data_IF_847962348607
#
_entry.id   IF_847962348607
#
_cell.length_a   1.000
_cell.length_b   1.000
_cell.length_c   1.000
_cell.angle_alpha   90.00
_cell.angle_beta   90.00
_cell.angle_gamma   90.00
#
_symmetry.space_group_name_H-M   'P 1'
#
loop_
_entity.id
_entity.type
_entity.pdbx_description
1 polymer ?
#
# COMPACT_ATOMS: atom_id res chain seq x y z
N UNK A 1 -33.26 30.75 -26.63
CA UNK A 1 -32.37 30.05 -25.74
C UNK A 1 -31.38 30.88 -25.55
N UNK A 2 -31.45 31.14 -23.82
CA UNK A 2 -30.63 32.08 -23.32
C UNK A 2 -28.78 31.34 -23.48
N UNK A 3 -27.96 32.20 -23.65
CA UNK A 3 -26.85 31.68 -23.43
C UNK A 3 -25.77 31.34 -22.78
N UNK A 4 -26.55 30.91 -21.64
CA UNK A 4 -26.07 30.20 -20.58
C UNK A 4 -25.16 31.01 -19.43
N UNK A 5 -25.67 32.54 -20.02
CA UNK A 5 -24.82 33.49 -18.83
C UNK A 5 -25.73 33.39 -17.65
N UNK A 6 -25.17 33.24 -16.48
CA UNK A 6 -25.40 33.43 -15.25
C UNK A 6 -25.39 34.82 -15.00
N UNK A 7 -26.76 35.69 -14.96
CA UNK A 7 -27.23 37.15 -14.38
C UNK A 7 -27.18 36.99 -12.59
N UNK A 8 -26.14 36.51 -12.32
CA UNK A 8 -26.07 36.56 -10.75
C UNK A 8 -25.02 37.67 -10.42
N UNK A 9 -26.09 38.52 -9.08
CA UNK A 9 -25.05 39.61 -8.52
C UNK A 9 -23.78 38.91 -8.30
N UNK A 10 -22.09 39.08 -8.17
CA UNK A 10 -21.02 38.85 -7.90
C UNK A 10 -21.26 38.92 -6.45
N UNK A 11 -20.80 38.31 -5.49
CA UNK A 11 -21.46 38.07 -4.04
C UNK A 11 -19.81 38.27 -3.56
N UNK A 12 -18.96 37.82 -3.68
CA UNK A 12 -17.82 38.22 -3.39
C UNK A 12 -16.52 37.96 -4.93
N UNK A 13 -15.57 38.75 -4.96
CA UNK A 13 -14.62 38.50 -5.80
C UNK A 13 -13.62 37.70 -5.55
N UNK A 14 -13.27 37.08 -6.41
CA UNK A 14 -12.38 35.67 -6.32
C UNK A 14 -10.87 36.64 -5.99
N UNK A 15 -10.42 37.28 -5.98
CA UNK A 15 -9.18 38.06 -5.34
C UNK A 15 -9.09 38.27 -4.01
N UNK A 16 -10.74 37.89 -3.05
CA UNK A 16 -10.96 38.14 -1.88
C UNK A 16 -10.67 36.68 -1.19
N UNK A 17 -10.94 35.74 -2.10
CA UNK A 17 -10.60 33.98 -1.45
C UNK A 17 -8.99 33.86 -1.56
N UNK A 18 -8.36 33.36 -0.28
CA UNK A 18 -7.48 32.67 -0.15
C UNK A 18 -7.11 31.86 -1.41
N UNK A 19 -5.98 32.29 -2.37
CA UNK A 19 -5.45 31.15 -2.95
C UNK A 19 -4.14 30.08 -2.98
N UNK A 20 -4.08 30.30 -1.17
CA UNK A 20 -2.98 29.65 -0.53
C UNK A 20 -2.91 28.40 -0.64
N UNK A 21 -1.84 27.75 -1.51
CA UNK A 21 -1.67 25.99 -1.18
C UNK A 21 -1.59 25.70 -0.27
N UNK A 22 -2.77 24.78 0.47
CA UNK A 22 -2.85 24.25 1.93
C UNK A 22 -1.80 23.09 2.30
N UNK A 23 -1.53 22.42 0.88
CA UNK A 23 -0.45 21.25 0.64
C UNK A 23 1.01 21.76 1.22
N UNK A 24 1.64 21.38 1.66
CA UNK A 24 3.24 22.12 2.62
C UNK A 24 4.13 21.58 1.31
N UNK A 25 5.09 22.36 1.24
CA UNK A 25 5.97 22.32 0.39
C UNK A 25 6.66 21.37 0.54
N UNK A 26 7.29 20.73 1.11
CA UNK A 26 7.91 19.43 1.62
C UNK A 26 7.21 18.13 2.17
N UNK A 27 6.72 17.04 1.28
CA UNK A 27 6.38 15.94 2.19
C UNK A 27 7.05 16.06 3.82
N UNK A 28 5.58 16.22 5.02
CA UNK A 28 6.30 15.76 6.08
C UNK A 28 5.24 14.60 6.41
N UNK A 29 6.03 13.53 6.89
CA UNK A 29 5.27 11.90 7.22
C UNK A 29 4.22 12.05 8.49
N UNK A 30 4.41 12.93 9.63
CA UNK A 30 3.94 12.85 10.71
C UNK A 30 2.71 14.25 10.57
N UNK A 31 2.27 15.11 9.74
CA UNK A 31 1.74 16.28 9.63
C UNK A 31 0.43 15.49 9.77
N UNK A 32 -0.05 15.91 10.60
CA UNK A 32 -1.83 15.47 11.06
C UNK A 32 -1.99 13.99 11.21
N UNK A 33 -1.39 13.23 11.93
CA UNK A 33 -0.73 12.12 11.80
C UNK A 33 -2.13 11.23 12.42
N UNK A 34 -2.61 11.98 13.51
CA UNK A 34 -3.96 11.53 14.19
C UNK A 34 -5.03 11.59 12.93
N UNK A 35 -5.28 12.77 12.64
CA UNK A 35 -6.38 12.61 11.46
C UNK A 35 -6.44 11.89 10.26
N UNK A 36 -5.10 11.22 10.34
CA UNK A 36 -4.83 10.37 8.69
C UNK A 36 -5.32 9.07 9.46
N UNK A 37 -4.93 8.75 10.42
CA UNK A 37 -5.84 7.47 11.64
C UNK A 37 -7.14 7.43 11.37
N UNK A 38 -7.62 8.43 11.67
CA UNK A 38 -9.06 8.92 12.22
C UNK A 38 -9.50 8.38 11.00
N UNK A 39 -9.41 9.22 9.82
CA UNK A 39 -9.73 8.81 8.13
C UNK A 39 -9.76 7.52 7.83
N UNK A 40 -8.95 6.82 8.01
CA UNK A 40 -8.36 5.12 7.75
C UNK A 40 -9.83 4.29 8.63
N UNK A 41 -9.70 4.48 9.66
CA UNK A 41 -10.43 4.02 10.68
C UNK A 41 -11.75 4.50 10.31
N UNK A 42 -12.14 5.69 9.80
CA UNK A 42 -13.46 5.88 9.66
C UNK A 42 -13.71 5.14 8.23
N UNK A 43 -12.72 4.79 6.97
CA UNK A 43 -12.57 4.76 5.72
C UNK A 43 -13.19 3.03 5.88
N UNK A 44 -12.22 2.58 6.79
CA UNK A 44 -12.77 0.99 7.01
C UNK A 44 -14.12 0.39 7.35
N UNK A 45 -14.54 1.38 8.54
CA UNK A 45 -15.50 0.83 9.15
C UNK A 45 -17.06 1.53 8.53
N UNK A 46 -17.12 2.56 7.40
CA UNK A 46 -18.32 3.08 6.71
C UNK A 46 -18.31 2.35 5.75
N UNK A 47 -16.88 1.76 4.86
CA UNK A 47 -16.63 0.63 3.86
C UNK A 47 -17.99 -0.91 3.85
N UNK A 48 -17.28 -1.26 5.03
CA UNK A 48 -17.80 -2.39 5.72
C UNK A 48 -19.53 -2.27 5.92
N UNK A 49 -19.74 -1.25 6.77
CA UNK A 49 -21.13 -0.76 7.09
C UNK A 49 -22.19 -0.83 6.21
N UNK A 50 -21.48 -0.15 5.11
CA UNK A 50 -22.18 0.26 4.22
C UNK A 50 -22.32 -0.57 2.85
N UNK A 51 -21.35 -1.37 2.83
CA UNK A 51 -21.55 -2.84 1.83
C UNK A 51 -22.00 -3.93 2.70
N UNK A 52 -22.34 -4.19 3.87
CA UNK A 52 -22.79 -5.27 4.34
C UNK A 52 -22.19 -6.29 5.17
N UNK A 53 -20.83 -5.71 4.62
CA UNK A 53 -19.71 -6.86 5.70
C UNK A 53 -19.62 -6.71 6.80
N UNK A 54 -19.14 -7.71 7.80
CA UNK A 54 -18.74 -7.38 9.16
C UNK A 54 -17.37 -8.16 9.40
N UNK A 55 -16.59 -8.52 8.78
CA UNK A 55 -15.57 -9.62 9.01
C UNK A 55 -14.65 -9.45 7.43
N UNK A 56 -13.07 -8.98 7.87
CA UNK A 56 -12.28 -9.02 7.18
C UNK A 56 -10.96 -9.97 7.93
N UNK A 57 -9.88 -9.84 5.74
CA UNK A 57 -9.12 -10.81 6.00
C UNK A 57 -8.04 -9.98 5.79
N UNK A 58 -6.45 -10.57 5.87
CA UNK A 58 -5.62 -9.36 6.09
C UNK A 58 -4.69 -10.43 6.24
N UNK A 59 -3.47 -10.85 5.20
CA UNK A 59 -1.76 -11.57 4.88
C UNK A 59 -0.98 -10.51 6.04
N UNK A 60 -0.95 -11.28 7.06
CA UNK A 60 0.09 -10.49 8.18
C UNK A 60 1.80 -11.03 7.50
N UNK A 61 2.21 -10.93 7.22
CA UNK A 61 3.88 -10.52 6.46
C UNK A 61 4.76 -10.38 7.60
N UNK A 62 4.44 -10.05 8.78
CA UNK A 62 5.71 -9.11 9.56
C UNK A 62 6.08 -7.96 9.20
N UNK A 63 5.69 -7.50 8.32
CA UNK A 63 6.14 -6.00 7.83
C UNK A 63 5.31 -4.73 8.06
N UNK A 64 5.69 -3.94 8.48
CA UNK A 64 4.86 -2.69 8.60
C UNK A 64 3.78 -2.43 7.96
N UNK A 65 3.16 -2.65 6.87
CA UNK A 65 2.30 -2.57 5.90
C UNK A 65 1.13 -2.83 6.67
N UNK A 66 1.11 -4.27 6.81
CA UNK A 66 0.28 -5.61 7.01
C UNK A 66 -0.19 -5.46 8.51
N UNK A 67 1.24 -4.97 9.72
CA UNK A 67 0.72 -4.81 10.88
C UNK A 67 -0.18 -3.55 10.74
N UNK A 68 0.07 -2.44 10.18
CA UNK A 68 -0.53 -1.20 10.62
C UNK A 68 -1.82 -1.27 10.08
N UNK A 69 -1.62 -2.17 8.59
CA UNK A 69 -3.54 -2.67 8.17
C UNK A 69 -4.32 -3.26 9.15
N UNK A 70 -3.58 -4.08 10.07
CA UNK A 70 -4.88 -5.35 10.79
C UNK A 70 -4.83 -4.26 12.33
N UNK A 71 -4.24 -3.40 12.99
CA UNK A 71 -3.98 -2.40 14.10
C UNK A 71 -5.29 -2.03 13.55
N UNK A 72 -5.37 -0.86 12.60
CA UNK A 72 -6.51 -0.18 11.58
C UNK A 72 -7.95 -1.03 11.79
N UNK A 73 -7.69 -2.14 11.20
CA UNK A 73 -8.97 -2.77 11.39
C UNK A 73 -9.68 -2.87 11.97
N UNK A 74 -8.51 -3.52 13.63
CA UNK A 74 -9.55 -3.87 14.91
C UNK A 74 -9.39 -2.75 15.29
N UNK A 75 -9.11 -1.69 15.27
CA UNK A 75 -9.86 -0.04 15.63
C UNK A 75 -10.86 -0.04 15.26
N UNK A 76 -11.57 -0.08 13.90
CA UNK A 76 -12.66 0.02 13.31
C UNK A 76 -13.36 -1.39 13.06
N UNK A 77 -13.46 -2.09 13.40
CA UNK A 77 -14.53 -3.50 13.09
C UNK A 77 -14.53 -4.07 14.40
N UNK A 78 -13.67 -4.19 15.35
CA UNK A 78 -13.74 -4.69 16.63
C UNK A 78 -12.71 -6.42 16.33
N UNK A 79 -11.99 -6.38 16.93
CA UNK A 79 -10.72 -7.97 17.02
C UNK A 79 -11.10 -9.03 16.45
N UNK A 80 -12.36 -9.43 17.06
CA UNK A 80 -12.88 -10.35 16.87
C UNK A 80 -13.67 -10.65 15.16
N UNK A 81 -13.82 -9.65 14.58
CA UNK A 81 -14.00 -9.08 12.83
C UNK A 81 -13.09 -9.30 12.00
N UNK A 82 -11.74 -9.35 12.74
CA UNK A 82 -10.38 -9.41 11.75
C UNK A 82 -9.40 -10.17 11.62
N UNK A 83 -8.86 -11.42 10.76
CA UNK A 83 -8.83 -12.74 10.82
C UNK A 83 -7.58 -12.36 10.06
N UNK A 84 -6.41 -12.34 10.52
CA UNK A 84 -4.72 -12.07 10.03
C UNK A 84 -4.59 -13.75 9.53
N UNK A 85 -4.18 -14.05 8.69
CA UNK A 85 -3.06 -15.43 7.75
C UNK A 85 -2.12 -15.08 7.55
N UNK A 86 -0.81 -15.61 8.27
CA UNK A 86 0.60 -15.10 7.90
C UNK A 86 0.58 -17.02 7.06
N UNK A 87 1.59 -16.61 6.04
CA UNK A 87 1.66 -17.46 4.76
C UNK A 87 3.44 -17.61 4.58
N UNK A 88 3.95 -18.25 5.33
CA UNK A 88 5.48 -18.35 5.20
C UNK A 88 6.31 -19.41 3.95
N UNK A 89 6.81 -18.43 3.24
CA UNK A 89 7.38 -19.59 2.42
C UNK A 89 9.01 -19.96 2.76
N UNK A 90 9.84 -20.76 2.32
CA UNK A 90 10.85 -21.19 2.57
C UNK A 90 11.90 -20.39 2.88
N UNK A 91 11.69 -18.81 2.36
CA UNK A 91 12.44 -17.51 2.67
C UNK A 91 12.20 -16.98 3.63
N UNK A 92 10.89 -17.25 3.82
CA UNK A 92 10.66 -16.54 5.22
C UNK A 92 11.34 -16.58 6.33
N UNK A 93 11.64 -15.28 7.33
CA UNK A 93 12.67 -15.29 8.68
C UNK A 93 11.40 -15.54 9.63
N UNK A 94 12.34 -16.86 10.70
CA UNK A 94 11.76 -17.14 11.72
C UNK A 94 11.44 -15.78 12.52
N UNK A 95 12.36 -14.85 12.50
CA UNK A 95 11.57 -13.38 13.15
C UNK A 95 9.95 -12.81 12.64
N UNK A 96 10.05 -13.24 11.27
CA UNK A 96 9.21 -11.99 10.35
C UNK A 96 7.79 -12.80 10.95
N UNK A 97 7.94 -14.15 11.02
CA UNK A 97 6.81 -15.51 11.68
C UNK A 97 5.83 -14.66 13.09
N UNK A 98 7.37 -14.92 14.10
CA UNK A 98 7.15 -14.44 15.02
C UNK A 98 6.28 -13.03 15.37
N UNK A 99 6.81 -12.08 15.01
CA UNK A 99 6.24 -10.78 15.20
C UNK A 99 5.24 -10.78 14.85
N UNK A 100 4.42 -11.24 13.65
CA UNK A 100 3.16 -11.05 13.18
C UNK A 100 2.18 -12.15 13.83
N UNK A 101 2.78 -13.27 14.48
CA UNK A 101 2.16 -14.34 15.81
C UNK A 101 1.95 -12.69 16.87
N UNK A 102 2.67 -12.21 17.11
CA UNK A 102 3.15 -11.37 18.62
C UNK A 102 2.03 -10.52 18.15
N UNK A 103 2.01 -10.13 17.13
CA UNK A 103 0.90 -9.05 17.18
C UNK A 103 -0.40 -9.42 17.29
N UNK A 104 -0.68 -10.51 16.47
CA UNK A 104 -2.10 -11.21 16.45
C UNK A 104 -2.27 -11.30 18.00
N UNK A 105 -1.54 -12.45 18.66
CA UNK A 105 -1.43 -12.62 20.20
C UNK A 105 -2.05 -10.70 21.26
N UNK A 106 -1.32 -9.66 20.54
CA UNK A 106 -1.49 -8.55 21.53
C UNK A 106 -2.99 -7.54 20.95
N UNK A 107 -3.21 -7.45 19.45
CA UNK A 107 -4.60 -7.30 19.04
C UNK A 107 -5.63 -8.18 20.06
N UNK A 108 -5.06 -9.51 19.92
CA UNK A 108 -6.24 -10.57 20.21
C UNK A 108 -7.40 -10.83 19.33
N UNK A 109 -6.91 -10.91 18.05
CA UNK A 109 -8.01 -10.73 16.85
C UNK A 109 -7.18 -12.75 16.34
N UNK A 110 -8.69 -13.21 15.90
CA UNK A 110 -7.84 -14.45 15.19
C UNK A 110 -6.77 -14.10 14.29
N UNK A 111 -6.48 -15.12 14.41
CA UNK A 111 -5.00 -15.54 13.38
C UNK A 111 -4.49 -17.33 12.56
N UNK A 112 -4.00 -17.44 11.73
CA UNK A 112 -4.08 -18.71 11.48
C UNK A 112 -2.44 -18.73 10.57
N UNK A 113 -1.79 -19.92 10.40
CA UNK A 113 -0.39 -20.04 9.69
C UNK A 113 -1.04 -21.21 8.61
N UNK A 114 -0.59 -20.51 7.20
CA UNK A 114 -0.69 -21.54 6.12
C UNK A 114 0.58 -21.85 5.18
N UNK A 115 1.35 -22.49 5.47
CA UNK A 115 2.58 -22.30 4.74
C UNK A 115 2.84 -22.58 3.40
N UNK A 116 3.15 -22.03 2.18
CA UNK A 116 3.08 -21.93 0.84
C UNK A 116 4.16 -23.14 0.38
N UNK A 117 4.65 -23.46 0.65
CA UNK A 117 5.56 -24.39 0.07
C UNK A 117 5.29 -25.02 -0.99
N UNK A 118 4.75 -26.27 -0.65
CA UNK A 118 3.89 -26.98 -1.08
C UNK A 118 3.23 -26.82 -2.43
N UNK A 119 2.66 -25.68 -2.18
CA UNK A 119 2.03 -24.99 -3.36
C UNK A 119 2.73 -24.68 -4.10
N UNK A 120 3.96 -24.03 -3.44
CA UNK A 120 4.79 -22.96 -4.59
C UNK A 120 5.83 -24.35 -5.20
N UNK A 121 6.03 -25.42 -4.87
CA UNK A 121 6.59 -26.25 -5.11
C UNK A 121 5.67 -26.83 -6.20
N UNK A 122 4.35 -27.63 -6.23
CA UNK A 122 3.54 -27.65 -7.20
C UNK A 122 3.66 -26.63 -7.98
N UNK A 123 3.88 -25.54 -8.54
CA UNK A 123 3.67 -24.55 -9.72
C UNK A 123 4.87 -24.61 -10.25
N UNK A 124 6.12 -24.99 -9.50
CA UNK A 124 7.32 -25.04 -10.25
C UNK A 124 7.38 -26.53 -10.90
N UNK A 125 7.15 -27.57 -10.59
CA UNK A 125 6.86 -28.81 -10.97
C UNK A 125 6.05 -28.95 -12.54
N UNK A 126 4.92 -28.01 -12.15
CA UNK A 126 4.02 -27.94 -13.43
C UNK A 126 4.80 -27.25 -14.68
N UNK A 127 5.24 -26.10 -14.19
CA UNK A 127 6.25 -24.81 -14.88
C UNK A 127 7.30 -25.48 -15.44
N UNK A 128 7.89 -26.49 -14.64
CA UNK A 128 9.67 -27.30 -15.47
C UNK A 128 9.64 -27.46 -16.54
N UNK A 129 8.61 -28.50 -17.33
CA UNK A 129 8.86 -28.50 -18.86
C UNK A 129 8.71 -27.29 -19.90
N UNK A 130 8.33 -26.19 -19.42
CA UNK A 130 8.25 -25.09 -19.85
C UNK A 130 9.25 -23.38 -19.15
N UNK A 131 9.87 -23.87 -18.43
CA UNK A 131 10.88 -23.16 -17.81
C UNK A 131 11.93 -23.79 -18.26
N UNK A 132 12.22 -25.03 -18.06
CA UNK A 132 13.86 -25.78 -18.64
C UNK A 132 14.69 -25.39 -17.31
N UNK A 133 15.41 -25.32 -17.30
CA UNK A 133 16.61 -24.83 -17.01
C UNK A 133 16.88 -23.35 -16.56
N UNK A 134 16.42 -23.05 -17.34
CA UNK A 134 16.12 -21.83 -17.07
C UNK A 134 16.62 -20.89 -15.61
N UNK A 135 17.24 -19.75 -15.12
CA UNK A 135 17.73 -19.70 -14.14
C UNK A 135 16.35 -18.92 -13.10
N UNK A 136 16.33 -19.11 -12.15
CA UNK A 136 15.53 -18.13 -10.84
C UNK A 136 15.20 -17.15 -11.37
N UNK A 137 14.23 -15.80 -11.40
CA UNK A 137 13.71 -14.49 -11.63
C UNK A 137 12.66 -14.21 -10.64
N UNK A 138 12.05 -13.27 -11.20
CA UNK A 138 11.41 -12.18 -10.33
C UNK A 138 9.69 -13.34 -11.16
N UNK A 139 9.58 -14.40 -12.02
CA UNK A 139 8.29 -15.05 -12.06
C UNK A 139 8.22 -16.03 -11.26
N UNK A 140 9.49 -16.72 -10.19
CA UNK A 140 9.38 -17.80 -9.11
C UNK A 140 9.04 -16.79 -7.96
N UNK A 141 9.56 -15.74 -7.85
CA UNK A 141 9.01 -15.10 -7.04
C UNK A 141 7.47 -14.61 -7.20
N UNK A 142 6.87 -14.30 -8.03
CA UNK A 142 5.27 -13.94 -8.52
C UNK A 142 4.90 -14.77 -8.35
N UNK A 143 5.05 -16.42 -8.13
CA UNK A 143 4.45 -16.92 -7.90
C UNK A 143 3.94 -17.64 -6.59
N UNK A 144 4.98 -17.31 -5.60
CA UNK A 144 4.86 -16.89 -4.64
C UNK A 144 3.75 -16.09 -4.18
N UNK A 145 3.93 -14.38 -4.53
CA UNK A 145 2.80 -13.74 -4.08
C UNK A 145 1.59 -13.50 -4.61
N UNK A 146 1.08 -15.02 -5.42
CA UNK A 146 0.16 -14.67 -6.46
C UNK A 146 -0.61 -16.07 -5.34
N UNK A 147 0.05 -17.07 -4.86
CA UNK A 147 -0.34 -18.17 -3.73
C UNK A 147 -1.00 -17.77 -2.86
N UNK A 148 -0.34 -16.42 -1.99
CA UNK A 148 -0.57 -15.73 -1.19
C UNK A 148 -2.18 -15.19 -1.27
N UNK A 149 -2.12 -14.75 -2.22
CA UNK A 149 -3.76 -13.96 -3.01
C UNK A 149 -4.16 -14.80 -3.39
N UNK A 150 -3.95 -15.65 -3.97
CA UNK A 150 -5.71 -16.92 -4.02
C UNK A 150 -5.55 -17.49 -2.92
N UNK A 151 -5.00 -18.25 -1.51
CA UNK A 151 -5.12 -18.36 -0.92
C UNK A 151 -6.05 -17.49 0.29
N UNK A 152 -5.46 -15.98 0.15
CA UNK A 152 -6.39 -14.64 1.10
C UNK A 152 -8.17 -15.10 0.37
N UNK A 153 -7.95 -14.96 -0.93
CA UNK A 153 -9.22 -14.76 -1.84
C UNK A 153 -10.13 -16.07 -2.02
N UNK A 154 -9.47 -17.49 -1.54
CA UNK A 154 -10.22 -18.66 -1.30
C UNK A 154 -10.80 -18.52 0.04
N UNK A 155 -10.30 -18.46 1.33
CA UNK A 155 -10.75 -17.98 2.68
C UNK A 155 -12.01 -17.10 2.34
N UNK A 156 -11.75 -15.93 1.32
CA UNK A 156 -12.28 -14.81 1.60
C UNK A 156 -13.70 -14.93 1.09
N UNK A 157 -13.68 -15.66 -0.13
CA UNK A 157 -14.97 -15.99 -0.80
C UNK A 157 -15.79 -17.29 0.35
N UNK A 158 -14.84 -18.30 1.23
CA UNK A 158 -15.76 -19.25 1.51
C UNK A 158 -16.29 -18.90 3.03
N UNK A 159 -16.05 -17.68 3.71
CA UNK A 159 -16.21 -16.92 4.83
C UNK A 159 -17.16 -15.90 4.58
N UNK A 160 -17.32 -15.03 3.66
CA UNK A 160 -17.86 -13.94 3.32
C UNK A 160 -16.76 -12.71 4.00
N UNK A 161 -15.69 -12.77 3.76
CA UNK A 161 -14.49 -11.78 3.99
C UNK A 161 -14.32 -10.87 3.25
N UNK A 162 -13.79 -9.30 3.47
CA UNK A 162 -13.37 -8.30 2.80
C UNK A 162 -11.56 -8.23 2.95
N UNK A 163 -10.97 -8.69 2.02
CA UNK A 163 -10.01 -8.89 1.92
C UNK A 163 -9.08 -7.66 2.34
N UNK A 164 -8.26 -6.89 3.13
CA UNK A 164 -7.57 -5.87 3.20
C UNK A 164 -6.29 -5.55 2.39
N UNK A 165 -6.51 -4.96 1.33
CA UNK A 165 -4.62 -4.96 1.11
C UNK A 165 -4.07 -3.84 1.81
N UNK A 166 -2.82 -4.47 1.85
CA UNK A 166 -1.77 -3.96 2.61
C UNK A 166 -0.77 -2.82 2.32
N UNK A 167 -1.03 -2.85 0.31
CA UNK A 167 0.05 -1.71 0.33
C UNK A 167 -0.10 -0.21 -0.17
N UNK A 168 0.90 0.11 0.16
CA UNK A 168 0.80 1.62 0.47
C UNK A 168 1.52 2.17 -0.88
N UNK A 169 1.45 3.78 -0.63
CA UNK A 169 1.47 4.98 -1.84
C UNK A 169 2.44 4.98 -2.48
N UNK A 170 3.58 4.14 -1.85
CA UNK A 170 5.13 4.12 -2.65
C UNK A 170 5.26 3.31 -3.41
N UNK A 171 4.77 1.91 -2.78
CA UNK A 171 4.90 0.62 -3.52
C UNK A 171 3.75 0.86 -4.65
N UNK A 172 2.53 1.41 -4.73
CA UNK A 172 1.66 1.62 -5.84
C UNK A 172 2.20 2.35 -6.84
N UNK A 173 3.14 3.89 -6.53
CA UNK A 173 3.94 5.08 -7.01
C UNK A 173 4.65 3.94 -8.22
N UNK A 174 4.93 2.98 -7.53
CA UNK A 174 7.03 2.98 -8.22
C UNK A 174 6.43 1.19 -9.18
N UNK A 175 5.28 0.49 -8.72
CA UNK A 175 4.47 -0.50 -8.99
C UNK A 175 5.60 -1.63 -8.67
N UNK A 176 6.09 -1.33 -7.13
CA UNK A 176 6.22 -2.42 -6.51
C UNK A 176 5.25 -3.57 -5.87
N UNK A 177 5.09 -4.21 -6.42
CA UNK A 177 4.10 -5.04 -6.36
C UNK A 177 3.88 -6.14 -7.25
N UNK A 178 3.06 -7.24 -7.06
CA UNK A 178 2.90 -8.03 -7.62
C UNK A 178 1.29 -8.21 -8.28
N UNK A 179 0.91 -8.00 -9.20
CA UNK A 179 -0.45 -8.20 -9.84
C UNK A 179 -1.20 -8.94 -9.40
N UNK A 180 -2.31 -9.37 -8.73
CA UNK A 180 -2.93 -10.84 -8.24
C UNK A 180 -1.85 -11.22 -7.05
N UNK A 181 -0.83 -10.97 -6.63
CA UNK A 181 -0.13 -11.37 -5.36
C UNK A 181 -0.48 -10.67 -3.86
N UNK A 182 0.47 -9.62 -3.98
CA UNK A 182 0.27 -8.34 -2.72
C UNK A 182 -0.89 -7.76 -3.41
N UNK A 183 -0.75 -7.44 -3.91
CA UNK A 183 -1.76 -6.67 -4.76
C UNK A 183 -3.55 -6.81 -5.10
N UNK A 184 -3.37 -8.03 -4.15
CA UNK A 184 -5.02 -8.57 -4.60
C UNK A 184 -5.84 -7.85 -3.17
N UNK A 185 -7.07 -7.66 -3.27
CA UNK A 185 -7.78 -7.04 -2.19
C UNK A 185 -9.04 -6.44 -2.74
N UNK A 186 -9.97 -6.49 -1.76
CA UNK A 186 -11.44 -5.57 -2.16
C UNK A 186 -11.19 -4.12 -1.43
N UNK A 187 -10.70 -3.59 -0.97
CA UNK A 187 -9.91 -2.50 -0.05
C UNK A 187 -8.68 -2.14 0.10
N UNK A 188 -7.54 -1.23 -0.53
CA UNK A 188 -6.86 -1.00 0.20
C UNK A 188 -6.28 0.37 1.14
N UNK A 189 -6.14 0.00 2.16
CA UNK A 189 -6.13 0.75 3.43
C UNK A 189 -5.53 1.34 3.32
N UNK A 190 -4.08 1.18 2.94
CA UNK A 190 -3.01 2.40 2.82
C UNK A 190 -2.58 3.07 1.28
N UNK A 191 -3.00 2.33 0.44
CA UNK A 191 -3.02 2.79 -0.84
C UNK A 191 -2.96 4.19 -1.01
N UNK A 192 -3.49 5.26 -0.03
CA UNK A 192 -2.78 6.58 -0.26
C UNK A 192 -1.81 6.97 0.85
N UNK A 193 -1.21 6.13 1.46
CA UNK A 193 -0.40 6.47 2.46
C UNK A 193 0.91 6.24 1.78
N UNK A 194 1.92 7.17 2.34
CA UNK A 194 3.47 7.42 1.60
C UNK A 194 3.94 6.20 2.73
N UNK A 195 5.42 5.31 2.48
CA UNK A 195 6.10 3.96 3.27
C UNK A 195 6.02 5.04 4.70
N UNK A 196 6.71 5.77 4.80
CA UNK A 196 7.35 7.04 5.80
C UNK A 196 6.08 7.63 6.97
N UNK A 197 4.70 7.68 5.94
CA UNK A 197 3.59 7.99 6.90
C UNK A 197 3.30 6.60 7.36
N UNK A 198 3.28 5.19 6.70
CA UNK A 198 3.01 4.42 7.22
C UNK A 198 3.96 4.11 8.38
N UNK A 199 5.14 4.38 8.50
CA UNK A 199 5.67 3.99 10.07
C UNK A 199 5.53 5.27 10.91
N UNK A 200 5.02 5.89 10.57
CA UNK A 200 4.68 7.35 11.51
C UNK A 200 2.86 7.22 11.91
N UNK A 201 2.36 6.27 11.62
CA UNK A 201 0.81 5.50 11.88
C UNK A 201 1.43 4.90 13.54
N UNK A 202 2.47 3.59 12.39
CA UNK A 202 2.82 2.67 13.55
C UNK A 202 3.17 2.81 15.18
N UNK A 203 4.16 4.47 15.08
CA UNK A 203 4.40 4.93 16.09
C UNK A 203 3.24 5.35 16.72
N UNK A 204 2.27 5.95 15.95
CA UNK A 204 1.19 6.81 16.72
C UNK A 204 0.26 5.62 17.40
N UNK A 205 0.17 4.37 16.57
CA UNK A 205 -0.24 3.64 17.19
C UNK A 205 0.04 2.77 18.71
N UNK A 206 0.91 2.39 18.69
CA UNK A 206 1.87 2.70 19.74
C UNK A 206 2.23 3.27 20.89
N UNK A 207 1.45 4.89 20.68
CA UNK A 207 1.99 6.03 21.11
C UNK A 207 1.28 6.12 23.22
N UNK A 208 0.58 4.80 23.26
CA UNK A 208 0.26 4.44 24.70
C UNK A 208 0.57 3.21 25.27
N UNK A 209 1.84 2.35 24.27
CA UNK A 209 2.04 1.09 24.28
C UNK A 209 1.94 0.26 23.39
N UNK A 210 3.14 -0.59 23.64
CA UNK A 210 3.95 -1.62 22.48
C UNK A 210 2.18 -2.21 22.07
N UNK A 211 1.49 -1.97 20.68
CA UNK A 211 0.55 -2.93 19.82
C UNK A 211 1.34 -3.16 18.95
N UNK A 212 2.27 -3.03 17.90
CA UNK A 212 2.94 -3.54 16.71
C UNK A 212 4.01 -3.37 17.53
N UNK A 213 4.77 -5.10 17.33
CA UNK A 213 6.24 -5.01 18.34
C UNK A 213 7.40 -4.42 17.63
N UNK A 214 8.10 -3.41 18.16
CA UNK A 214 9.08 -2.78 17.69
C UNK A 214 10.09 -3.11 16.91
N UNK A 215 10.58 -4.38 16.96
CA UNK A 215 10.93 -4.87 15.63
C UNK A 215 10.46 -5.01 14.38
N UNK A 216 9.09 -4.68 14.32
CA UNK A 216 8.73 -4.81 12.87
C UNK A 216 8.75 -3.50 12.15
N UNK A 217 8.93 -2.37 13.35
CA UNK A 217 9.13 -0.99 13.02
C UNK A 217 10.29 -0.61 12.72
N UNK A 218 11.44 -1.32 13.06
CA UNK A 218 13.02 -1.02 13.13
C UNK A 218 13.70 -1.78 11.94
N UNK A 219 12.89 -2.86 11.57
CA UNK A 219 13.70 -3.82 11.07
C UNK A 219 13.52 -3.58 9.32
N UNK A 220 14.90 -3.77 8.28
CA UNK A 220 14.40 -2.95 6.84
C UNK A 220 13.26 -3.54 6.14
N UNK A 221 12.40 -2.88 5.43
CA UNK A 221 11.85 -3.52 4.82
C UNK A 221 11.91 -4.63 3.71
N UNK A 222 11.18 -5.23 3.37
CA UNK A 222 11.67 -6.62 2.62
C UNK A 222 9.91 -7.62 2.26
N UNK A 223 10.19 -7.80 1.03
CA UNK A 223 9.14 -8.88 0.53
C UNK A 223 9.48 -10.09 0.82
N UNK A 224 10.66 -10.71 1.26
CA UNK A 224 11.31 -12.54 1.74
C UNK A 224 10.80 -13.35 0.72
N UNK A 225 10.92 -12.92 -0.73
CA UNK A 225 10.81 -14.04 -1.93
C UNK A 225 11.74 -14.85 -2.61
N UNK A 226 12.74 -13.80 -2.03
CA UNK A 226 14.38 -14.46 -2.32
C UNK A 226 14.94 -14.65 -0.59
N UNK A 227 16.29 -15.32 -1.41
CA UNK A 227 17.46 -15.03 0.04
C UNK A 227 17.78 -13.48 0.17
N UNK A 228 17.91 -13.00 1.52
CA UNK A 228 18.06 -12.08 1.61
C UNK A 228 17.62 -10.30 0.70
N UNK A 229 16.59 -10.57 0.38
CA UNK A 229 16.27 -9.59 -0.30
C UNK A 229 15.37 -8.39 0.66
N UNK A 230 15.92 -7.36 -0.20
CA UNK A 230 15.73 -6.25 0.18
C UNK A 230 14.72 -5.06 -0.10
N UNK A 231 13.72 -4.08 0.04
CA UNK A 231 13.26 -3.25 -1.19
C UNK A 231 13.97 -2.24 -1.83
N UNK A 232 15.40 -1.95 -1.12
CA UNK A 232 16.64 -1.04 -1.36
C UNK A 232 17.14 -1.44 -2.18
N UNK A 233 17.06 -3.25 -2.94
CA UNK A 233 17.57 -3.59 -3.97
C UNK A 233 16.96 -3.50 -5.74
N UNK A 234 15.65 -2.48 -5.29
CA UNK A 234 14.86 -2.12 -6.11
C UNK A 234 14.27 -0.59 -6.72
N UNK A 235 14.53 -0.45 -5.17
CA UNK A 235 13.78 1.15 -4.90
C UNK A 235 14.72 2.28 -4.19
N UNK A 236 15.15 3.48 -4.81
CA UNK A 236 15.95 3.88 -3.63
C UNK A 236 15.44 4.04 -2.43
N UNK A 237 15.86 4.70 -0.86
CA UNK A 237 15.36 4.89 0.24
C UNK A 237 14.09 5.87 0.43
N UNK A 238 13.24 5.35 1.03
CA UNK A 238 11.70 5.52 1.02
C UNK A 238 11.63 7.31 1.61
N UNK A 239 12.70 7.60 2.75
CA UNK A 239 12.84 9.15 2.59
C UNK A 239 12.67 9.84 1.72
N UNK A 240 13.72 9.83 0.96
CA UNK A 240 14.05 9.98 -0.83
C UNK A 240 13.22 9.64 -1.57
N UNK A 241 12.99 8.48 -1.41
CA UNK A 241 11.38 8.72 -2.61
C UNK A 241 9.96 9.07 -2.16
N UNK A 242 9.95 8.92 -1.12
CA UNK A 242 8.72 9.95 -0.88
C UNK A 242 8.10 11.12 -0.94
N UNK A 243 9.47 11.92 -0.98
CA UNK A 243 9.60 13.26 -1.03
C UNK A 243 9.68 13.43 -2.99
N UNK A 244 10.00 12.51 -3.83
CA UNK A 244 10.19 12.77 -5.08
C UNK A 244 8.94 12.30 -6.06
N UNK A 245 7.89 11.62 -4.99
CA UNK A 245 7.09 11.00 -5.24
C UNK A 245 5.97 12.21 -4.75
N UNK A 246 5.75 12.53 -3.37
CA UNK A 246 5.03 13.87 -3.12
C UNK A 246 5.14 15.26 -4.32
N UNK A 247 6.49 15.39 -4.57
CA UNK A 247 6.47 16.47 -5.16
C UNK A 247 5.78 16.72 -6.96
N UNK A 248 6.14 15.44 -7.40
CA UNK A 248 5.73 14.64 -8.80
C UNK A 248 4.13 14.68 -8.56
N UNK A 249 3.19 13.79 -7.71
CA UNK A 249 1.91 13.11 -7.71
C UNK A 249 1.15 14.13 -7.06
N UNK A 250 1.36 14.64 -5.73
CA UNK A 250 0.59 15.77 -5.18
C UNK A 250 0.87 17.40 -5.40
N UNK A 251 2.00 17.45 -5.86
CA UNK A 251 2.46 19.33 -6.01
C UNK A 251 2.07 18.96 -7.89
N UNK A 252 2.41 17.89 -8.41
CA UNK A 252 2.30 18.32 -9.73
C UNK A 252 3.45 19.13 -10.72
N UNK A 253 4.85 19.22 -9.68
CA UNK A 253 5.85 19.73 -10.00
C UNK A 253 6.48 19.19 -11.12
N UNK A 254 7.17 19.80 -12.25
CA UNK A 254 7.47 18.90 -13.59
C UNK A 254 9.16 18.46 -13.29
N UNK A 255 9.87 17.37 -14.14
CA UNK A 255 10.69 16.72 -13.82
C UNK A 255 11.68 17.78 -13.56
N UNK A 256 11.62 19.14 -14.66
CA UNK A 256 12.94 20.29 -14.17
C UNK A 256 12.60 20.87 -12.76
N UNK A 257 11.35 21.15 -12.55
CA UNK A 257 11.46 21.68 -10.94
C UNK A 257 12.04 20.55 -9.90
N UNK A 258 11.62 19.57 -9.96
CA UNK A 258 12.04 18.14 -9.43
C UNK A 258 13.56 18.31 -8.91
N UNK A 259 14.44 18.35 -9.79
CA UNK A 259 15.61 18.49 -10.37
C UNK A 259 15.96 20.12 -9.70
N UNK A 260 15.51 20.78 -9.90
CA UNK A 260 15.93 21.98 -9.25
C UNK A 260 15.98 22.38 -8.17
N UNK A 261 14.70 21.24 -7.06
CA UNK A 261 15.10 21.29 -5.80
C UNK A 261 15.99 20.19 -5.22
N UNK A 262 16.68 20.09 -6.23
CA UNK A 262 17.88 19.32 -5.63
C UNK A 262 18.55 18.09 -5.63
N UNK A 263 17.36 17.19 -6.14
CA UNK A 263 17.20 15.73 -6.15
C UNK A 263 18.43 15.52 -7.33
N UNK A 264 19.28 14.07 -7.25
CA UNK A 264 19.88 13.42 -8.37
C UNK A 264 18.77 12.91 -9.49
N UNK A 265 19.74 13.64 -10.50
CA UNK A 265 18.79 13.77 -12.01
C UNK A 265 18.24 12.75 -12.52
N UNK A 266 19.35 11.52 -12.51
CA UNK A 266 18.96 10.23 -12.79
C UNK A 266 18.21 9.55 -11.65
N UNK A 267 18.29 9.74 -10.21
CA UNK A 267 17.42 9.71 -9.50
C UNK A 267 15.90 9.42 -10.25
N UNK A 268 15.67 10.83 -9.86
CA UNK A 268 14.44 11.50 -10.58
C UNK A 268 13.91 10.99 -11.58
N UNK A 269 14.89 10.65 -12.98
CA UNK A 269 13.70 10.40 -13.98
C UNK A 269 14.02 8.81 -13.76
N UNK A 270 14.51 7.71 -12.77
CA UNK A 270 14.43 6.58 -12.72
C UNK A 270 12.88 6.18 -12.13
N UNK A 271 12.82 7.04 -11.04
CA UNK A 271 11.32 6.82 -10.18
C UNK A 271 10.34 7.58 -11.49
N UNK A 272 10.18 8.29 -11.86
CA UNK A 272 9.44 8.97 -12.47
C UNK A 272 9.12 7.92 -13.93
N UNK A 273 9.85 7.19 -14.24
CA UNK A 273 9.16 5.99 -15.23
C UNK A 273 9.09 4.94 -14.55
N UNK A 274 9.88 4.38 -13.33
CA UNK A 274 8.72 3.53 -12.85
C UNK A 274 6.72 3.98 -12.21
N UNK A 275 7.00 5.36 -12.45
CA UNK A 275 5.68 5.80 -11.92
C UNK A 275 4.85 5.53 -13.25
N UNK A 276 5.23 6.25 -14.52
CA UNK A 276 4.43 6.06 -15.67
C UNK A 276 4.32 5.17 -16.09
N UNK A 277 5.34 4.31 -16.24
CA UNK A 277 5.28 2.30 -17.07
C UNK A 277 4.10 1.39 -15.90
N UNK A 278 4.10 1.91 -14.61
CA UNK A 278 2.94 1.09 -13.64
C UNK A 278 1.66 1.63 -13.61
N UNK A 279 1.07 2.20 -14.64
CA UNK A 279 -0.47 2.68 -14.36
C UNK A 279 -0.93 2.18 -14.97
N UNK A 280 -0.58 1.03 -15.74
CA UNK A 280 -1.42 -0.27 -15.71
C UNK A 280 -2.18 -1.62 -14.61
N UNK A 281 -0.94 -1.59 -13.64
CA UNK A 281 -1.14 -2.07 -12.21
C UNK A 281 -2.12 -1.96 -11.55
N UNK A 282 -2.33 -0.04 -11.33
CA UNK A 282 -2.87 0.56 -10.73
C UNK A 282 -4.18 0.79 -11.12
N UNK A 283 -4.42 0.87 -12.48
CA UNK A 283 -5.83 0.77 -12.83
C UNK A 283 -6.88 -0.66 -12.94
N UNK A 284 -5.58 -1.67 -12.49
CA UNK A 284 -6.53 -2.98 -11.70
C UNK A 284 -6.52 -3.08 -10.14
N UNK A 285 -6.14 -2.27 -9.98
CA UNK A 285 -6.17 -2.04 -8.32
C UNK A 285 -7.80 -1.72 -7.87
N UNK A 286 -7.61 -2.29 -6.41
CA UNK A 286 -8.60 -2.30 -5.76
C UNK A 286 -8.87 -0.90 -5.14
N UNK A 287 -9.98 -0.84 -4.98
CA UNK A 287 -10.50 1.05 -4.30
C UNK A 287 -9.43 1.48 -3.39
N UNK A 288 -9.05 2.70 -3.38
CA UNK A 288 -8.39 2.90 -2.02
C UNK A 288 -8.93 4.04 -1.44
N UNK A 289 -8.74 3.94 0.11
CA UNK A 289 -9.36 5.05 1.32
C UNK A 289 -8.10 6.45 1.05
N UNK A 290 -9.37 7.67 0.24
CA UNK A 290 -8.22 8.73 0.16
C UNK A 290 -7.80 9.26 1.12
N UNK A 291 -6.47 9.78 1.92
CA UNK A 291 -6.45 10.67 2.46
C UNK A 291 -5.72 11.92 2.31
N UNK A 292 -5.01 11.84 0.74
CA UNK A 292 -4.36 12.81 0.03
C UNK A 292 -4.82 13.78 -0.98
N UNK A 293 -5.06 14.97 -1.41
CA UNK A 293 -5.61 15.63 -2.17
C UNK A 293 -5.11 14.80 -3.73
N UNK A 294 -4.25 14.07 -3.97
CA UNK A 294 -4.41 13.27 -4.89
C UNK A 294 -3.85 11.58 -4.68
N UNK A 295 -4.94 10.74 -4.16
CA UNK A 295 -5.43 9.27 -4.56
C UNK A 295 -5.25 8.97 -6.12
N UNK A 296 -4.71 7.82 -6.04
CA UNK A 296 -4.75 6.85 -6.80
C UNK A 296 -6.04 6.26 -7.57
N UNK A 297 -6.30 6.02 -9.01
CA UNK A 297 -7.86 6.47 -9.03
C UNK A 297 -8.54 7.09 -9.43
N UNK A 298 -9.68 7.37 -8.31
CA UNK A 298 -10.39 8.88 -8.81
C UNK A 298 -9.61 10.07 -8.67
N UNK A 299 -8.86 10.32 -7.71
CA UNK A 299 -8.20 11.26 -7.21
C UNK A 299 -6.83 11.73 -8.44
N UNK A 300 -6.04 10.51 -9.07
CA UNK A 300 -5.14 11.09 -10.09
C UNK A 300 -5.75 10.11 -11.40
N UNK A 301 -6.15 10.45 -12.58
CA UNK A 301 -7.07 9.37 -13.70
C UNK A 301 -5.44 10.41 -14.87
N UNK A 302 -4.91 9.53 -14.96
CA UNK A 302 -3.98 9.42 -16.44
C UNK A 302 -3.89 8.17 -17.39
N UNK A 303 -3.72 8.27 -18.53
CA UNK A 303 -3.79 7.27 -19.54
C UNK A 303 -2.88 6.00 -19.24
N UNK A 304 -3.17 4.84 -19.68
CA UNK A 304 -2.80 3.38 -19.31
C UNK A 304 -1.85 4.03 -21.15
N UNK A 305 -2.08 3.96 -21.80
CA UNK A 305 -1.08 4.44 -23.06
C UNK A 305 -0.97 5.39 -22.85
N UNK A 306 0.10 5.66 -22.71
CA UNK A 306 1.26 6.75 -23.64
C UNK A 306 2.87 7.25 -23.61
N UNK A 307 3.10 8.06 -24.14
CA UNK A 307 4.62 7.91 -24.31
C UNK A 307 4.88 9.85 -23.76
N UNK A 308 5.10 9.87 -22.72
CA UNK A 308 5.41 11.34 -22.01
C UNK A 308 6.36 11.45 -21.10
N UNK A 309 7.22 12.72 -21.16
CA UNK A 309 8.30 12.50 -20.52
C UNK A 309 9.50 11.37 -21.03
#
# INVERSE_FOLDING_TARGET
LDEGKINSPVIEPATHIRNEELSPETFEPSLHIDTVYSALVMGVRDYFEKMGFTKAIVGSSGGVDSAVTIALAVAALGKENVFAVLMPSEYSTSHSVTDAEKLSITLKNPYHTIPIKEIYNSFLKELSPLFKDLPFSVAEENIQSRTRGNLLMAIANKFNYILLNTSNKSELSTGYGTLYGDMAGGLAVLGDCYKQQVYELARYINRNGEIIPTHIIQKPPSAELRPGQKDSDSLPDYDVLDQILYRYIERTQSPADIKSAGFDEKLVDSVLSLVNRNEYKRNQFCPIIRISPKAFGVGRRVPIVARYL
#
